data_IF_929425956662
#
_entry.id   IF_929425956662
#
_cell.length_a   1.000
_cell.length_b   1.000
_cell.length_c   1.000
_cell.angle_alpha   90.00
_cell.angle_beta   90.00
_cell.angle_gamma   90.00
#
_symmetry.space_group_name_H-M   'P 1'
#
loop_
_entity.id
_entity.type
_entity.pdbx_description
1 polymer ?
#
# COMPACT_ATOMS: atom_id res chain seq x y z
N UNK A 1 14.27 16.17 -30.15
CA UNK A 1 14.62 14.33 -30.26
C UNK A 1 14.50 14.00 -28.99
N UNK A 2 13.42 13.19 -28.45
CA UNK A 2 13.66 12.70 -26.81
C UNK A 2 14.75 11.34 -27.09
N UNK A 3 15.64 11.33 -25.94
CA UNK A 3 16.74 10.53 -26.05
C UNK A 3 15.70 8.68 -26.06
N UNK A 4 15.26 8.34 -25.36
CA UNK A 4 14.35 7.65 -24.86
C UNK A 4 13.83 7.31 -26.31
N UNK A 5 13.30 7.87 -27.42
CA UNK A 5 12.76 7.55 -28.30
C UNK A 5 13.36 6.85 -29.29
N UNK A 6 14.77 7.34 -29.28
CA UNK A 6 16.22 6.81 -29.94
C UNK A 6 16.43 5.59 -29.52
N UNK A 7 16.71 5.52 -27.86
CA UNK A 7 17.29 3.93 -27.24
C UNK A 7 15.62 2.84 -28.04
N UNK A 8 14.63 3.16 -27.91
CA UNK A 8 13.57 2.14 -28.02
C UNK A 8 13.66 2.09 -29.81
N UNK A 9 13.80 2.96 -30.77
CA UNK A 9 14.53 2.18 -32.07
C UNK A 9 15.57 1.28 -32.41
N UNK A 10 16.45 1.62 -31.16
CA UNK A 10 17.85 0.64 -31.48
C UNK A 10 17.56 -1.04 -30.94
N UNK A 11 16.67 -0.82 -29.85
CA UNK A 11 16.08 -2.07 -29.13
C UNK A 11 15.34 -2.95 -30.99
N UNK A 12 14.62 -2.07 -30.83
CA UNK A 12 13.33 -2.53 -31.31
C UNK A 12 13.85 -3.17 -33.19
N UNK A 13 15.24 -2.85 -33.42
CA UNK A 13 15.74 -3.31 -34.49
C UNK A 13 16.69 -4.48 -34.17
N UNK A 14 17.08 -4.63 -32.86
CA UNK A 14 17.43 -5.93 -32.11
C UNK A 14 16.12 -6.93 -31.91
N UNK A 15 15.17 -6.58 -32.28
CA UNK A 15 13.99 -7.20 -31.63
C UNK A 15 13.67 -7.12 -30.18
N UNK A 16 14.51 -6.21 -29.33
CA UNK A 16 14.12 -6.48 -27.99
C UNK A 16 13.43 -5.33 -27.89
N UNK A 17 12.15 -5.77 -27.22
CA UNK A 17 10.89 -4.66 -26.82
C UNK A 17 10.58 -4.42 -25.19
N UNK A 18 11.09 -2.61 -25.43
CA UNK A 18 11.27 -2.07 -23.83
C UNK A 18 9.90 -1.74 -23.84
N UNK A 19 9.06 -2.30 -23.00
CA UNK A 19 7.86 -1.96 -22.09
C UNK A 19 8.51 -0.53 -21.58
N UNK A 20 7.04 0.09 -21.21
CA UNK A 20 7.30 1.28 -20.56
C UNK A 20 6.60 0.60 -18.88
N UNK A 21 7.68 0.95 -17.38
CA UNK A 21 7.37 0.60 -16.44
C UNK A 21 5.94 1.05 -16.16
N UNK A 22 4.83 0.18 -15.81
CA UNK A 22 3.73 0.62 -15.30
C UNK A 22 3.94 1.89 -13.85
N UNK A 23 3.11 2.81 -14.26
CA UNK A 23 2.67 3.76 -13.03
C UNK A 23 1.82 3.24 -11.85
N UNK A 24 2.99 2.77 -10.70
CA UNK A 24 2.49 2.12 -9.33
C UNK A 24 1.65 3.16 -9.15
N UNK A 25 0.15 3.22 -8.85
CA UNK A 25 0.02 4.06 -8.06
C UNK A 25 -0.08 4.02 -6.46
N UNK A 26 -0.26 5.47 -5.51
CA UNK A 26 -0.32 5.09 -4.32
C UNK A 26 -1.28 3.90 -3.84
N UNK A 27 -2.38 3.71 -4.45
CA UNK A 27 -3.28 2.71 -3.84
C UNK A 27 -3.09 1.55 -3.94
N UNK A 28 -2.07 0.95 -4.89
CA UNK A 28 -1.33 -0.42 -5.12
C UNK A 28 -0.14 -0.21 -3.99
N UNK A 29 0.44 0.55 -3.77
CA UNK A 29 1.36 0.64 -2.65
C UNK A 29 1.00 0.10 -1.24
N UNK A 30 -0.39 0.62 -1.31
CA UNK A 30 -0.97 0.51 0.07
C UNK A 30 -1.53 -0.90 0.10
N UNK A 31 -1.81 -1.14 -0.98
CA UNK A 31 -2.55 -3.06 -0.78
C UNK A 31 -1.33 -3.91 -0.84
N UNK A 32 -0.46 -3.67 -1.18
CA UNK A 32 0.87 -4.21 -1.39
C UNK A 32 1.39 -4.69 0.07
N UNK A 33 1.20 -2.72 1.12
CA UNK A 33 1.83 -3.08 2.15
C UNK A 33 0.87 -4.24 3.29
N UNK A 34 -0.41 -3.92 2.77
CA UNK A 34 -1.64 -4.73 3.34
C UNK A 34 -1.37 -6.56 3.44
N UNK A 35 -1.19 -6.66 1.97
CA UNK A 35 -0.58 -8.04 1.15
C UNK A 35 0.04 -8.61 2.44
N UNK A 36 1.52 -7.91 2.40
CA UNK A 36 2.88 -8.29 3.20
C UNK A 36 2.92 -8.50 4.49
N UNK A 37 1.92 -8.16 5.08
CA UNK A 37 1.23 -8.13 6.43
C UNK A 37 0.69 -9.75 5.99
N UNK A 38 -0.19 -10.18 5.34
CA UNK A 38 -1.14 -11.18 5.18
C UNK A 38 -2.11 -11.10 5.45
N UNK A 39 -2.61 -10.04 4.78
CA UNK A 39 -4.01 -9.43 4.96
C UNK A 39 -4.75 -9.06 3.52
N UNK A 40 -6.11 -9.07 3.45
CA UNK A 40 -6.95 -9.13 2.46
C UNK A 40 -7.60 -7.51 2.22
N UNK A 41 -6.83 -6.43 1.36
CA UNK A 41 -7.38 -5.29 0.38
C UNK A 41 -8.84 -5.09 0.89
N UNK A 42 -9.27 -6.22 0.05
CA UNK A 42 -10.68 -6.08 -0.42
C UNK A 42 -11.84 -6.34 1.06
N UNK A 43 -11.10 -6.82 2.45
CA UNK A 43 -11.75 -6.69 3.98
C UNK A 43 -12.08 -5.44 3.77
N UNK A 44 -11.29 -4.52 4.03
CA UNK A 44 -11.77 -2.97 4.25
C UNK A 44 -12.34 -2.46 3.41
N UNK A 45 -12.40 -2.62 2.28
CA UNK A 45 -13.39 -1.91 1.26
C UNK A 45 -14.90 -2.51 1.37
N UNK A 46 -14.75 -3.77 1.90
CA UNK A 46 -16.14 -4.43 2.15
C UNK A 46 -16.88 -3.99 3.28
N UNK A 47 -16.66 -3.92 4.22
CA UNK A 47 -16.78 -3.18 5.28
C UNK A 47 -17.11 -1.87 5.64
N UNK A 48 -16.86 -0.55 4.61
CA UNK A 48 -17.34 0.57 4.13
C UNK A 48 -18.29 0.43 3.13
N UNK A 49 -18.16 -0.50 2.17
CA UNK A 49 -19.52 -1.26 1.51
C UNK A 49 -20.77 -1.00 2.15
N UNK A 50 -20.44 -1.87 3.55
CA UNK A 50 -21.48 -2.48 4.70
C UNK A 50 -22.16 -1.51 5.17
N UNK A 51 -21.39 -0.93 5.47
CA UNK A 51 -21.62 0.61 6.12
C UNK A 51 -22.12 1.48 5.14
N UNK A 52 -22.58 1.57 4.34
CA UNK A 52 -23.28 2.15 3.74
C UNK A 52 -23.04 2.92 2.25
N UNK A 53 -21.88 2.59 2.20
CA UNK A 53 -21.16 3.61 0.98
C UNK A 53 -21.24 2.92 -0.05
N UNK A 54 -21.99 3.01 -1.26
CA UNK A 54 -22.13 1.65 -2.62
C UNK A 54 -21.21 2.13 -3.68
N UNK A 55 -20.71 3.28 -3.76
CA UNK A 55 -19.44 3.32 -4.66
C UNK A 55 -18.64 4.37 -4.19
N UNK A 56 -17.32 3.90 -4.06
CA UNK A 56 -15.75 4.41 -3.44
C UNK A 56 -15.03 4.82 -4.21
N UNK A 57 -14.61 6.40 -4.54
CA UNK A 57 -13.35 6.83 -5.28
C UNK A 57 -12.59 6.24 -4.87
N UNK A 58 -11.32 6.43 -6.00
CA UNK A 58 -10.23 5.73 -5.93
C UNK A 58 -9.23 6.46 -4.52
N UNK A 59 -9.63 7.83 -4.72
CA UNK A 59 -9.40 8.48 -3.48
C UNK A 59 -9.33 8.18 -1.96
N UNK A 60 -10.92 7.84 -2.06
CA UNK A 60 -11.72 6.88 -1.12
C UNK A 60 -11.03 6.19 -0.76
N UNK A 61 -11.09 5.02 -1.81
CA UNK A 61 -9.93 3.76 -1.18
C UNK A 61 -8.92 3.83 -0.71
N UNK A 62 -7.78 5.00 -1.61
CA UNK A 62 -6.69 4.94 -0.62
C UNK A 62 -6.90 5.30 0.85
N UNK A 63 -7.84 6.42 1.15
CA UNK A 63 -8.14 6.83 2.75
C UNK A 63 -8.22 5.99 3.27
N UNK A 64 -9.39 4.82 3.07
CA UNK A 64 -9.40 3.32 3.59
C UNK A 64 -8.31 3.04 3.90
N UNK A 65 -7.67 2.56 3.01
CA UNK A 65 -6.18 1.56 3.24
C UNK A 65 -5.09 2.17 4.09
N UNK A 66 -4.91 3.72 4.00
CA UNK A 66 -4.04 4.18 4.87
C UNK A 66 -4.77 4.58 6.25
N UNK A 67 -6.36 4.63 6.74
CA UNK A 67 -6.69 4.34 7.84
C UNK A 67 -6.69 2.66 8.59
N UNK A 68 -6.78 1.91 7.91
CA UNK A 68 -7.30 0.29 7.89
C UNK A 68 -5.18 0.16 8.18
N UNK A 69 -3.91 0.69 7.65
CA UNK A 69 -2.74 0.74 8.02
C UNK A 69 -2.49 1.27 9.46
N UNK A 70 -2.58 2.69 9.68
CA UNK A 70 -2.37 3.00 10.81
C UNK A 70 -3.43 2.88 11.98
N UNK A 71 -4.57 1.90 11.99
CA UNK A 71 -5.03 1.25 13.09
C UNK A 71 -4.09 0.20 13.37
N UNK A 72 -3.84 -0.31 12.21
CA UNK A 72 -2.84 -1.67 12.42
C UNK A 72 -1.12 -1.24 13.18
N UNK A 73 -0.82 -0.14 12.79
CA UNK A 73 0.12 0.44 13.48
C UNK A 73 -0.12 0.90 14.90
N UNK A 74 -0.78 1.01 15.04
CA UNK A 74 -1.46 2.08 15.87
C UNK A 74 -1.42 0.53 17.64
N UNK A 75 -1.92 -0.21 16.78
CA UNK A 75 -2.68 -1.57 17.84
C UNK A 75 -1.32 -2.50 18.26
N UNK A 76 0.23 -2.25 17.40
CA UNK A 76 1.43 -3.19 17.51
C UNK A 76 1.64 -2.20 17.97
N UNK A 77 1.72 -0.80 18.24
CA UNK A 77 2.80 -0.05 19.38
C UNK A 77 2.32 0.07 20.64
N UNK A 78 0.64 -0.09 20.49
CA UNK A 78 0.18 -0.21 22.25
C UNK A 78 0.48 -1.18 22.61
N UNK A 79 0.70 -3.09 21.77
CA UNK A 79 0.64 -3.95 22.49
C UNK A 79 2.32 -3.83 22.82
N UNK A 80 3.36 -3.22 22.39
CA UNK A 80 4.35 -2.79 22.48
C UNK A 80 4.81 -2.35 24.13
N UNK A 81 3.64 -1.44 24.03
CA UNK A 81 3.96 -0.39 25.03
C UNK A 81 3.58 -1.34 26.39
N UNK A 82 2.60 -1.88 26.33
CA UNK A 82 2.44 -3.11 27.82
C UNK A 82 3.03 -3.92 27.74
N UNK A 83 4.00 -4.21 26.58
CA UNK A 83 4.91 -5.40 26.96
C UNK A 83 6.45 -4.75 27.94
N UNK A 84 6.61 -3.38 28.10
CA UNK A 84 6.89 -3.07 28.77
C UNK A 84 7.22 -2.95 30.30
N UNK A 85 7.54 -4.33 30.97
CA UNK A 85 7.64 -4.72 32.39
C UNK A 85 8.24 -2.93 33.25
N UNK A 86 7.40 -2.38 33.75
CA UNK A 86 7.55 -1.33 35.11
C UNK A 86 9.11 -1.83 35.36
N UNK A 87 10.07 -1.23 35.29
CA UNK A 87 10.96 -1.02 36.05
C UNK A 87 10.86 -0.72 37.61
N UNK A 88 10.45 -1.52 38.02
CA UNK A 88 10.68 -1.36 39.69
C UNK A 88 12.04 -0.95 39.87
N UNK A 89 13.25 0.13 39.73
CA UNK A 89 13.86 0.63 40.08
C UNK A 89 13.68 0.84 41.54
N UNK A 90 13.80 -0.42 42.64
CA UNK A 90 14.32 0.05 43.84
C UNK A 90 15.44 0.44 43.93
N UNK A 91 15.30 1.69 44.75
CA UNK A 91 16.40 2.09 45.63
C UNK A 91 15.83 2.81 46.90
#
# INVERSE_FOLDING_TARGET
>A
MKGIEFLRSIYAAANLRIFQKQRITLADILKEIIRSRGEDPSKYLKEQIMAGRVVLSEEEKTEIYARAIWEMLRKEYMTNLRKIPEVTTCF
#
